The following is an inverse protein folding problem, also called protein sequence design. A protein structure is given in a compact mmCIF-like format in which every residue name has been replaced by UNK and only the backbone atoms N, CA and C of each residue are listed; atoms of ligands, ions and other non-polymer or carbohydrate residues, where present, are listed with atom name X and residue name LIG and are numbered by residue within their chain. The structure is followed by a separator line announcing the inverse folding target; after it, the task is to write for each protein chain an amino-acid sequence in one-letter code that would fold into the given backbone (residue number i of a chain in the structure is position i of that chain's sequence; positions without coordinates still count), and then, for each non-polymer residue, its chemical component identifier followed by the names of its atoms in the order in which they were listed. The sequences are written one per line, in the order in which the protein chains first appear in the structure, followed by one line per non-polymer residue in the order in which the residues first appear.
data_IF_886428546467
#
_entry.id   IF_886428546467
#
_cell.length_a   1.000
_cell.length_b   1.000
_cell.length_c   1.000
_cell.angle_alpha   90.00
_cell.angle_beta   90.00
_cell.angle_gamma   90.00
#
_symmetry.space_group_name_H-M   'P 1'
#
loop_
_entity.id
_entity.type
_entity.pdbx_description
1 polymer ?
#
# COMPACT_ATOMS: atom_id res chain seq x y z
N UNK A 1 -2.86 -26.98 11.03
CA UNK A 1 -1.55 -25.72 10.17
C UNK A 1 -1.44 -26.52 8.98
N UNK A 2 -0.84 -27.56 8.20
CA UNK A 2 -1.17 -28.63 7.28
C UNK A 2 -2.43 -28.55 6.74
N UNK A 3 -3.51 -29.19 7.04
CA UNK A 3 -4.98 -28.97 7.06
C UNK A 3 -5.43 -28.19 6.78
N UNK A 4 -4.83 -26.56 7.25
CA UNK A 4 -5.55 -25.14 6.50
C UNK A 4 -5.00 -24.66 5.34
N UNK A 5 -3.78 -25.26 5.10
CA UNK A 5 -3.17 -24.71 3.82
C UNK A 5 -3.40 -25.85 3.13
N UNK A 6 -3.59 -26.72 3.16
CA UNK A 6 -4.09 -27.87 2.05
C UNK A 6 -5.70 -27.53 1.88
N UNK A 7 -6.72 -26.94 2.48
CA UNK A 7 -8.00 -26.50 2.65
C UNK A 7 -8.29 -25.12 1.58
N UNK A 8 -7.31 -24.53 1.86
CA UNK A 8 -7.13 -23.39 0.94
C UNK A 8 -6.42 -23.22 -0.35
N UNK A 9 -6.51 -24.94 -0.81
CA UNK A 9 -6.27 -24.98 -1.84
C UNK A 9 -7.44 -25.82 -3.12
N UNK A 10 -8.87 -26.28 -1.83
CA UNK A 10 -9.63 -26.51 -1.97
C UNK A 10 -10.88 -25.02 -2.32
N UNK A 11 -10.72 -24.73 -3.26
CA UNK A 11 -11.54 -23.68 -4.14
C UNK A 11 -13.41 -23.68 -3.42
N UNK A 12 -13.31 -23.55 -2.45
CA UNK A 12 -14.95 -23.61 -2.28
C UNK A 12 -15.23 -22.73 -0.94
N UNK A 13 -15.98 -21.20 -1.19
CA UNK A 13 -16.19 -20.10 -0.73
C UNK A 13 -15.71 -20.33 0.96
N UNK A 14 -16.76 -21.13 1.60
CA UNK A 14 -16.63 -21.06 2.78
C UNK A 14 -15.57 -21.38 3.55
N UNK A 15 -14.98 -23.07 2.73
CA UNK A 15 -13.94 -23.63 3.52
C UNK A 15 -12.53 -22.75 3.20
N UNK A 16 -12.39 -21.85 2.02
CA UNK A 16 -11.25 -21.02 1.70
C UNK A 16 -11.26 -19.96 3.24
N UNK A 17 -12.00 -19.73 3.58
CA UNK A 17 -12.76 -18.71 4.54
C UNK A 17 -11.98 -18.96 6.10
N UNK A 18 -12.57 -20.42 6.21
CA UNK A 18 -12.48 -20.79 7.55
C UNK A 18 -10.92 -21.18 7.22
N UNK A 19 -10.53 -21.91 7.13
CA UNK A 19 -8.93 -22.39 6.33
C UNK A 19 -7.88 -20.94 7.10
N UNK A 20 -8.27 -20.00 6.05
CA UNK A 20 -7.68 -18.63 6.60
C UNK A 20 -7.69 -18.41 8.20
N UNK A 21 -8.68 -18.34 8.15
CA UNK A 21 -9.10 -18.02 10.00
C UNK A 21 -8.29 -19.04 10.73
N UNK A 22 -8.14 -20.30 10.09
CA UNK A 22 -7.98 -21.00 11.13
C UNK A 22 -5.64 -21.00 10.92
N UNK A 23 -5.47 -20.50 9.75
CA UNK A 23 -4.03 -20.29 9.73
C UNK A 23 -3.80 -18.87 10.67
N UNK A 24 -4.36 -17.79 10.56
CA UNK A 24 -4.54 -16.83 11.70
C UNK A 24 -4.55 -17.43 13.04
N UNK A 25 -5.22 -17.76 13.67
CA UNK A 25 -5.21 -18.72 14.01
C UNK A 25 -4.18 -18.99 15.25
N UNK A 26 -3.63 -20.37 14.33
CA UNK A 26 -2.40 -20.95 14.27
C UNK A 26 -1.21 -19.90 14.44
N UNK A 27 -1.30 -18.92 13.88
CA UNK A 27 0.15 -18.09 13.41
C UNK A 27 -0.28 -17.36 14.62
N UNK A 28 -1.18 -16.43 15.25
CA UNK A 28 -1.25 -15.96 16.73
C UNK A 28 -0.89 -16.69 17.84
N UNK A 29 -1.26 -18.08 17.84
CA UNK A 29 -1.20 -18.92 18.69
C UNK A 29 0.36 -18.99 18.86
N UNK A 30 0.80 -19.33 17.65
CA UNK A 30 2.36 -19.57 18.21
C UNK A 30 2.83 -18.21 18.24
N UNK A 31 2.66 -17.43 17.57
CA UNK A 31 3.43 -15.61 18.32
C UNK A 31 3.45 -15.46 19.58
N UNK A 32 2.29 -15.95 20.28
CA UNK A 32 1.56 -15.80 21.41
C UNK A 32 3.34 -16.83 22.37
N UNK A 33 2.93 -17.66 22.15
CA UNK A 33 3.97 -18.87 22.66
C UNK A 33 5.18 -18.29 22.59
N UNK A 34 5.84 -17.75 21.86
CA UNK A 34 7.19 -17.33 21.55
C UNK A 34 7.47 -16.09 22.46
N UNK A 35 6.50 -14.98 21.92
CA UNK A 35 6.92 -13.99 22.72
C UNK A 35 6.86 -14.30 24.90
N UNK A 36 6.06 -14.89 24.82
CA UNK A 36 6.60 -16.03 26.35
C UNK A 36 7.55 -16.30 26.84
N UNK A 37 8.81 -16.70 25.47
CA UNK A 37 9.98 -17.35 25.54
C UNK A 37 10.96 -16.27 24.94
N UNK A 38 11.97 -15.86 25.82
CA UNK A 38 12.56 -14.71 25.20
C UNK A 38 13.57 -15.46 24.26
N UNK A 39 13.47 -15.45 22.98
CA UNK A 39 14.07 -16.29 22.01
C UNK A 39 13.61 -14.87 20.59
N UNK A 40 14.63 -14.81 20.41
CA UNK A 40 15.15 -13.75 19.15
C UNK A 40 14.65 -14.04 18.16
N UNK A 41 14.69 -13.02 17.30
CA UNK A 41 15.02 -12.24 16.27
C UNK A 41 15.23 -13.65 14.76
N UNK A 42 14.41 -14.94 14.91
CA UNK A 42 15.31 -16.40 13.99
C UNK A 42 15.06 -15.53 12.44
N UNK A 43 15.65 -15.45 11.92
CA UNK A 43 15.06 -15.00 10.38
C UNK A 43 14.53 -15.94 9.66
N UNK A 44 14.47 -17.42 10.03
CA UNK A 44 13.69 -18.50 9.63
C UNK A 44 12.01 -18.41 9.71
N UNK A 45 11.94 -17.43 11.31
CA UNK A 45 10.40 -17.31 11.50
C UNK A 45 9.90 -16.50 10.58
N UNK A 46 10.38 -15.31 10.35
CA UNK A 46 10.34 -14.32 9.37
C UNK A 46 9.81 -14.66 7.46
N UNK A 47 10.51 -15.84 7.41
CA UNK A 47 10.09 -16.38 5.94
C UNK A 47 8.95 -16.74 6.38
N UNK A 48 8.92 -17.46 7.41
CA UNK A 48 7.73 -18.30 7.37
C UNK A 48 6.38 -17.36 7.21
N UNK A 49 6.78 -16.29 7.86
CA UNK A 49 5.21 -15.43 7.92
C UNK A 49 5.06 -14.78 6.87
N UNK A 50 6.44 -14.43 6.05
CA UNK A 50 5.97 -13.73 4.20
C UNK A 50 5.64 -14.54 4.10
N UNK A 51 5.63 -16.34 4.04
CA UNK A 51 4.91 -17.10 2.95
C UNK A 51 3.74 -16.92 3.64
N UNK A 52 3.22 -16.83 4.81
CA UNK A 52 1.75 -16.93 5.23
C UNK A 52 1.16 -15.84 4.66
N UNK A 53 1.74 -14.80 4.56
CA UNK A 53 1.22 -13.56 4.17
C UNK A 53 0.92 -13.51 2.27
N UNK A 54 2.06 -14.08 1.90
CA UNK A 54 2.05 -14.31 0.72
C UNK A 54 0.77 -15.12 0.22
N UNK A 55 0.39 -15.84 1.03
CA UNK A 55 -0.94 -16.86 0.78
C UNK A 55 -1.84 -15.64 0.96
N UNK A 56 -2.45 -14.85 1.38
CA UNK A 56 -3.19 -13.86 2.00
C UNK A 56 -3.26 -13.19 0.37
N UNK A 57 -2.10 -12.95 0.23
CA UNK A 57 -2.36 -11.83 -1.34
C UNK A 57 -2.91 -12.47 -2.78
N UNK A 58 -2.20 -13.94 -2.72
CA UNK A 58 -2.50 -14.73 -3.62
C UNK A 58 -3.90 -14.80 -3.42
N UNK A 59 -4.83 -14.97 -2.30
CA UNK A 59 -6.36 -14.90 -2.15
C UNK A 59 -7.00 -13.63 -2.70
N UNK A 60 -6.21 -12.98 -2.15
CA UNK A 60 -6.66 -11.38 -2.92
C UNK A 60 -6.81 -11.23 -4.21
N UNK A 61 -5.85 -11.61 -5.05
CA UNK A 61 -5.61 -11.38 -6.66
C UNK A 61 -6.23 -12.87 -7.10
N UNK A 62 -6.88 -13.82 -6.74
CA UNK A 62 -7.49 -14.63 -7.06
C UNK A 62 -9.23 -14.63 -6.56
N UNK A 63 -9.22 -14.38 -5.18
CA UNK A 63 -10.90 -14.77 -4.53
C UNK A 63 -11.68 -13.80 -4.79
N UNK A 64 -13.26 -14.12 -4.66
CA UNK A 64 -14.64 -13.41 -4.86
C UNK A 64 -14.33 -12.21 -4.32
N UNK A 65 -15.26 -11.46 -4.92
CA UNK A 65 -14.97 -9.89 -4.24
C UNK A 65 -15.45 -9.50 -2.63
N UNK A 66 -16.16 -10.71 -2.07
CA UNK A 66 -16.83 -9.99 -0.54
C UNK A 66 -15.51 -10.68 0.02
N UNK A 67 -15.10 -12.02 -0.46
CA UNK A 67 -13.93 -12.28 0.20
C UNK A 67 -12.43 -11.83 0.48
N UNK A 68 -12.10 -11.31 -0.70
CA UNK A 68 -11.01 -10.02 -1.20
C UNK A 68 -11.42 -8.66 -0.01
N UNK A 69 -12.77 -7.88 0.18
CA UNK A 69 -13.06 -7.55 1.16
C UNK A 69 -12.35 -7.25 2.38
N UNK A 70 -13.04 -9.03 2.92
CA UNK A 70 -12.69 -9.41 4.13
C UNK A 70 -11.02 -9.22 4.22
N UNK A 71 -10.63 -9.76 3.43
CA UNK A 71 -8.93 -10.19 3.25
C UNK A 71 -8.36 -8.43 3.39
N UNK A 72 -8.63 -7.54 2.52
CA UNK A 72 -8.22 -6.39 2.62
C UNK A 72 -8.71 -5.50 3.65
N UNK A 73 -9.73 -5.96 4.47
CA UNK A 73 -9.93 -5.30 5.82
C UNK A 73 -9.27 -5.08 7.18
N UNK A 74 -8.80 -6.76 6.78
CA UNK A 74 -7.96 -7.25 8.09
C UNK A 74 -6.15 -7.51 7.55
N UNK A 75 -6.23 -7.03 7.50
CA UNK A 75 -4.43 -7.41 6.53
C UNK A 75 -4.13 -6.17 7.23
N UNK A 76 -4.19 -5.23 7.16
CA UNK A 76 -2.78 -4.00 7.45
C UNK A 76 -3.00 -4.46 9.26
N UNK A 77 -3.85 -5.00 10.15
CA UNK A 77 -3.84 -5.34 11.72
C UNK A 77 -2.85 -6.50 11.50
N UNK A 78 -2.65 -7.06 10.74
CA UNK A 78 -2.02 -8.71 10.80
C UNK A 78 -0.72 -8.33 10.45
N UNK A 79 -0.42 -7.22 9.52
CA UNK A 79 0.78 -6.63 8.84
C UNK A 79 1.50 -6.43 9.89
N UNK A 80 0.76 -4.79 10.61
CA UNK A 80 1.80 -4.46 11.84
C UNK A 80 2.04 -5.47 13.02
N UNK A 81 1.13 -6.46 13.37
CA UNK A 81 1.40 -7.23 14.51
C UNK A 81 2.47 -7.91 14.35
N UNK A 82 2.77 -8.67 13.16
CA UNK A 82 3.91 -9.39 12.65
C UNK A 82 5.36 -8.92 11.91
N UNK A 83 5.21 -7.86 11.66
CA UNK A 83 6.20 -6.99 10.37
C UNK A 83 6.61 -5.66 11.10
N UNK A 84 8.06 -5.47 10.54
CA UNK A 84 8.43 -4.15 10.82
C UNK A 84 7.68 -3.09 9.49
N UNK A 85 7.50 -2.30 10.03
CA UNK A 85 7.30 -1.24 8.66
C UNK A 85 8.15 -1.12 7.67
N UNK A 86 9.23 -1.51 7.58
CA UNK A 86 10.25 -1.47 6.21
C UNK A 86 9.61 -2.64 5.50
N UNK A 87 9.44 -3.97 6.10
CA UNK A 87 8.46 -5.23 5.93
C UNK A 87 7.30 -5.05 5.03
N UNK A 88 6.19 -4.50 5.92
CA UNK A 88 5.23 -3.92 5.40
C UNK A 88 5.16 -3.32 3.80
N UNK A 89 6.17 -2.27 3.96
CA UNK A 89 5.99 -1.23 3.16
C UNK A 89 6.79 -1.94 2.05
N UNK A 90 8.06 -2.59 1.95
CA UNK A 90 8.02 -3.20 0.65
C UNK A 90 7.47 -4.24 0.21
N UNK A 91 6.12 -5.40 0.67
CA UNK A 91 5.29 -6.22 0.30
C UNK A 91 4.32 -5.57 0.27
N UNK A 92 3.15 -4.56 0.38
CA UNK A 92 2.55 -3.93 0.30
C UNK A 92 2.44 -2.97 -0.67
N UNK A 93 3.67 -2.34 -1.43
CA UNK A 93 3.56 -1.82 -2.28
C UNK A 93 4.32 -2.37 -3.19
N UNK A 94 5.11 -3.32 -2.98
CA UNK A 94 5.28 -4.51 -4.22
C UNK A 94 3.68 -5.13 -4.79
N UNK A 95 2.39 -4.99 -4.37
CA UNK A 95 1.42 -6.05 -4.20
C UNK A 95 0.26 -5.13 -4.87
N UNK A 96 0.46 -3.51 -4.27
CA UNK A 96 -0.40 -2.65 -5.14
C UNK A 96 0.08 -2.24 -6.19
N UNK A 97 1.39 -2.18 -6.46
CA UNK A 97 2.21 -1.37 -7.93
C UNK A 97 2.21 -2.82 -9.14
N UNK A 98 2.05 -3.72 -8.42
CA UNK A 98 1.66 -5.21 -9.61
C UNK A 98 0.40 -4.68 -10.48
N UNK A 99 0.69 -4.75 -12.19
CA UNK A 99 -0.07 -4.73 -12.95
C UNK A 99 -1.34 -5.95 -12.84
N UNK A 100 -0.46 -6.84 -12.29
CA UNK A 100 -1.29 -8.08 -12.29
C UNK A 100 -2.62 -8.08 -11.39
N UNK A 101 -2.71 -6.79 -10.19
CA UNK A 101 -3.32 -6.68 -9.24
C UNK A 101 -4.81 -6.27 -9.43
N UNK A 102 -5.95 -7.64 -9.90
CA UNK A 102 -7.71 -7.24 -10.16
C UNK A 102 -8.00 -6.22 -9.18
N UNK A 103 -7.24 -5.60 -7.64
CA UNK A 103 -8.07 -4.98 -6.53
C UNK A 103 -7.73 -3.91 -6.26
N UNK A 104 -7.26 -2.86 -7.06
CA UNK A 104 -6.60 -1.53 -6.81
C UNK A 104 -7.17 -0.94 -5.56
N UNK A 105 -8.42 -0.94 -6.38
CA UNK A 105 -9.42 0.27 -4.95
C UNK A 105 -9.22 -0.67 -3.75
N UNK A 106 -9.56 -1.92 -3.16
CA UNK A 106 -9.11 -2.45 -2.08
C UNK A 106 -8.12 -2.44 -1.28
N UNK A 107 -7.08 -2.48 -2.30
CA UNK A 107 -5.76 -2.30 -1.67
C UNK A 107 -5.15 -1.13 -1.43
N UNK A 108 -5.63 -0.28 -2.64
CA UNK A 108 -5.17 1.28 -1.88
C UNK A 108 -5.74 1.26 -0.18
N UNK A 109 -7.00 1.26 0.22
CA UNK A 109 -7.40 1.36 1.68
C UNK A 109 -6.15 0.56 2.65
N UNK A 110 -5.66 -0.92 2.06
CA UNK A 110 -4.44 -1.29 2.92
C UNK A 110 -3.31 -0.15 2.61
N UNK A 111 -2.66 0.22 1.99
CA UNK A 111 -1.66 1.03 2.07
C UNK A 111 -2.40 2.08 3.10
N UNK A 112 -3.24 2.85 2.68
CA UNK A 112 -3.68 4.14 3.70
C UNK A 112 -3.48 4.07 4.65
N UNK A 113 -3.90 3.02 5.65
CA UNK A 113 -3.70 1.82 7.00
C UNK A 113 -2.57 1.68 7.19
N UNK A 114 -1.56 0.94 6.47
CA UNK A 114 -0.51 0.99 7.03
C UNK A 114 0.51 2.03 6.69
N UNK A 115 0.23 3.31 6.20
CA UNK A 115 0.67 4.67 6.39
C UNK A 115 0.32 5.27 7.26
N UNK A 116 -0.69 5.35 7.86
CA UNK A 116 -1.59 5.49 9.13
C UNK A 116 -1.00 5.06 10.47
N UNK A 117 -0.32 3.54 10.49
CA UNK A 117 0.07 3.21 11.17
C UNK A 117 2.02 3.20 11.63
N UNK A 118 1.81 3.26 10.70
CA UNK A 118 3.96 3.97 10.22
C UNK A 118 4.00 5.73 10.70
N UNK A 119 3.08 6.70 10.13
CA UNK A 119 3.04 7.63 10.85
C UNK A 119 2.68 7.62 12.00
N UNK A 120 1.83 7.23 12.56
CA UNK A 120 1.35 7.23 14.19
C UNK A 120 2.67 6.29 14.85
N UNK A 121 3.72 5.39 14.43
CA UNK A 121 4.97 4.52 14.82
C UNK A 121 6.23 5.76 14.84
N UNK A 122 5.91 6.91 14.37
CA UNK A 122 7.14 7.93 14.01
C UNK A 122 8.13 7.67 12.87
N UNK A 123 7.45 6.42 11.72
CA UNK A 123 8.37 6.34 10.76
C UNK A 123 8.27 6.87 9.24
N UNK A 124 8.18 8.32 9.52
CA UNK A 124 7.37 9.33 8.40
C UNK A 124 8.83 9.43 7.35
N UNK A 125 9.76 9.62 8.11
CA UNK A 125 11.29 9.78 7.32
C UNK A 125 11.23 8.07 6.23
N UNK A 126 11.18 7.40 6.96
CA UNK A 126 11.57 5.75 6.25
C UNK A 126 9.78 5.45 5.03
N UNK A 127 9.01 6.13 5.13
CA UNK A 127 7.69 5.87 3.93
C UNK A 127 8.37 7.19 3.51
N UNK A 128 8.25 8.28 3.90
CA UNK A 128 8.66 9.04 2.30
C UNK A 128 10.02 8.91 1.44
N UNK A 129 11.14 8.28 2.17
CA UNK A 129 11.94 7.61 1.22
C UNK A 129 11.26 6.39 0.13
N UNK A 130 10.51 5.57 0.68
CA UNK A 130 9.84 4.64 -0.03
C UNK A 130 8.59 5.11 -0.87
N UNK A 131 8.36 6.26 -0.55
CA UNK A 131 7.37 7.21 -1.67
C UNK A 131 8.21 7.79 -2.74
N UNK A 132 9.40 7.99 -2.27
CA UNK A 132 10.40 8.88 -2.93
C UNK A 132 10.62 7.74 -4.39
N UNK A 133 10.92 6.65 -3.64
CA UNK A 133 11.46 5.56 -4.32
C UNK A 133 10.38 4.68 -5.74
N UNK A 134 9.32 4.98 -5.25
CA UNK A 134 8.06 4.10 -5.86
C UNK A 134 7.63 4.92 -7.32
N UNK A 135 8.16 6.45 -7.08
CA UNK A 135 7.47 7.54 -8.08
C UNK A 135 7.23 7.08 -9.63
N UNK A 136 8.76 6.74 -9.89
CA UNK A 136 9.22 6.15 -11.29
C UNK A 136 8.12 4.97 -11.75
N UNK A 137 7.79 3.99 -10.84
CA UNK A 137 7.32 2.98 -11.18
C UNK A 137 5.62 3.11 -11.32
N UNK A 138 5.20 4.12 -10.74
CA UNK A 138 3.64 4.97 -10.94
C UNK A 138 3.52 5.53 -12.74
N UNK A 139 4.79 6.21 -12.86
CA UNK A 139 4.86 7.14 -14.13
C UNK A 139 5.07 6.24 -15.17
N UNK A 140 5.75 5.18 -15.19
CA UNK A 140 6.07 4.30 -16.24
C UNK A 140 5.02 3.10 -16.37
N UNK A 141 4.51 2.67 -15.50
CA UNK A 141 3.90 1.04 -15.23
C UNK A 141 2.39 1.42 -15.52
N UNK A 142 1.51 2.49 -15.56
CA UNK A 142 -0.04 2.89 -16.09
C UNK A 142 -0.10 3.87 -16.70
N UNK A 143 -1.37 3.67 -17.29
CA UNK A 143 -1.81 5.14 -18.22
C UNK A 143 -2.15 6.04 -17.03
N UNK A 144 -2.46 7.29 -18.13
CA UNK A 144 -1.89 8.41 -17.38
C UNK A 144 -3.35 8.77 -16.03
N UNK A 145 -4.81 8.21 -16.32
CA UNK A 145 -5.76 8.28 -15.40
C UNK A 145 -5.25 7.47 -14.17
N UNK A 146 -5.01 6.01 -14.53
CA UNK A 146 -4.70 5.10 -13.57
C UNK A 146 -3.34 5.62 -12.46
N UNK A 147 -2.05 5.99 -13.07
CA UNK A 147 -0.88 6.62 -12.38
C UNK A 147 -1.86 8.04 -11.37
N UNK A 148 -2.35 9.07 -12.22
CA UNK A 148 -2.75 10.10 -11.31
C UNK A 148 -3.84 9.59 -9.85
N UNK A 149 -4.48 8.33 -10.31
CA UNK A 149 -5.15 7.76 -9.23
C UNK A 149 -4.19 7.12 -8.26
N UNK A 150 -3.73 6.49 -8.68
CA UNK A 150 -2.62 5.74 -8.00
C UNK A 150 -1.74 6.84 -6.85
N UNK A 151 -1.16 7.94 -7.69
CA UNK A 151 -0.50 9.04 -6.77
C UNK A 151 -1.32 9.40 -5.89
N UNK A 152 -2.34 10.37 -6.13
CA UNK A 152 -3.35 10.62 -5.84
C UNK A 152 -3.51 9.92 -4.10
N UNK A 153 -4.21 8.47 -4.19
CA UNK A 153 -4.28 7.65 -3.43
C UNK A 153 -2.97 7.52 -1.94
N UNK A 154 -1.56 7.64 -2.87
CA UNK A 154 -0.02 7.56 -2.16
C UNK A 154 -0.18 8.72 -1.65
N UNK A 155 0.17 10.28 -1.94
CA UNK A 155 0.35 11.03 -1.59
C UNK A 155 -0.38 11.09 -0.11
N UNK A 156 -1.46 11.37 -0.22
CA UNK A 156 -2.89 11.32 0.55
C UNK A 156 -2.96 10.34 2.08
N UNK A 157 -2.42 9.50 1.43
CA UNK A 157 -2.10 8.30 2.28
C UNK A 157 -0.71 8.75 2.98
N UNK A 158 0.26 9.41 2.32
CA UNK A 158 1.48 9.57 3.54
C UNK A 158 1.41 11.10 3.89
N UNK A 159 0.11 12.08 3.48
CA UNK A 159 0.45 13.13 4.24
C UNK A 159 -0.05 12.84 5.71
N UNK A 160 0.28 14.19 6.54
CA UNK A 160 0.18 14.02 8.02
C UNK A 160 -0.75 14.82 7.86
N UNK A 161 -1.37 15.99 6.89
CA UNK A 161 -2.51 16.71 7.28
C UNK A 161 -3.97 15.73 7.34
N UNK A 162 -4.49 15.58 8.76
CA UNK A 162 -6.03 15.31 8.86
C UNK A 162 -7.12 15.62 8.00
N UNK A 163 -6.81 16.49 7.07
CA UNK A 163 -7.89 17.28 6.36
C UNK A 163 -7.75 16.37 4.99
N UNK A 164 -6.61 16.99 4.45
CA UNK A 164 -6.11 15.65 3.08
C UNK A 164 -6.77 14.53 3.72
N UNK A 165 -6.07 13.87 4.62
CA UNK A 165 -6.56 12.57 4.76
C UNK A 165 -7.88 12.09 4.40
N UNK A 166 -9.02 13.05 5.18
CA UNK A 166 -10.12 12.46 5.19
C UNK A 166 -10.67 12.56 4.07
N UNK A 167 -10.16 12.96 2.83
CA UNK A 167 -10.67 13.01 0.94
C UNK A 167 -10.57 11.43 0.75
N UNK A 168 -9.53 10.86 1.29
CA UNK A 168 -9.08 8.87 1.55
C UNK A 168 -10.13 8.51 -0.13
N UNK A 169 -11.93 8.47 0.53
CA UNK A 169 -12.55 7.54 0.47
C UNK A 169 -13.04 8.08 -0.36
N UNK A 170 -13.48 9.33 -0.78
CA UNK A 170 -13.67 9.83 -2.07
C UNK A 170 -12.68 9.60 -3.38
N UNK A 171 -11.56 10.06 -3.42
CA UNK A 171 -10.07 9.09 -4.38
C UNK A 171 -9.96 8.01 -4.73
N UNK A 172 -10.63 7.28 -3.37
CA UNK A 172 -10.85 5.59 -3.49
C UNK A 172 -11.74 5.33 -4.51
N UNK A 173 -12.83 5.97 -4.59
CA UNK A 173 -13.70 5.79 -5.08
C UNK A 173 -13.92 6.17 -6.61
N UNK A 174 -13.18 7.20 -6.85
CA UNK A 174 -12.51 7.54 -8.16
C UNK A 174 -12.05 6.86 -9.74
N UNK A 175 -11.42 5.49 -8.86
CA UNK A 175 -10.83 4.99 -9.62
C UNK A 175 -11.13 4.47 -11.16
N UNK A 176 -9.67 5.54 -11.86
CA UNK A 176 -9.39 5.29 -13.52
C UNK A 176 -10.47 6.65 -13.73
N UNK A 177 -11.03 7.56 -12.79
CA UNK A 177 -11.22 9.20 -13.66
C UNK A 177 -10.04 10.00 -13.62
N UNK A 178 -10.32 10.78 -14.86
CA UNK A 178 -9.38 11.85 -15.12
C UNK A 178 -9.95 13.38 -15.34
N UNK A 179 -10.67 13.66 -14.44
CA UNK A 179 -11.33 14.99 -14.83
C UNK A 179 -10.74 15.76 -14.18
N UNK A 180 -10.94 17.00 -13.91
CA UNK A 180 -10.11 18.53 -13.70
C UNK A 180 -10.27 18.32 -12.03
N UNK A 181 -11.22 17.63 -11.13
CA UNK A 181 -10.91 17.63 -9.53
C UNK A 181 -9.93 16.75 -9.45
N UNK A 182 -9.95 15.60 -10.52
CA UNK A 182 -9.02 14.20 -9.94
C UNK A 182 -7.52 15.01 -9.86
N UNK A 183 -7.10 15.58 -11.21
CA UNK A 183 -5.79 16.38 -11.47
C UNK A 183 -5.73 17.44 -10.45
N UNK A 184 -6.74 18.41 -9.77
CA UNK A 184 -6.54 18.82 -8.88
C UNK A 184 -6.19 18.63 -7.48
N UNK A 185 -6.48 17.17 -7.29
CA UNK A 185 -6.67 16.15 -5.79
C UNK A 185 -5.17 15.85 -5.76
N UNK A 186 -4.14 15.41 -7.33
CA UNK A 186 -3.20 15.25 -7.53
C UNK A 186 -1.99 16.21 -6.89
N UNK A 187 -2.23 17.35 -7.48
CA UNK A 187 -1.07 18.70 -7.49
C UNK A 187 -1.43 19.09 -5.90
N UNK A 188 -2.67 19.13 -5.15
CA UNK A 188 -2.73 19.19 -3.60
C UNK A 188 -1.91 18.33 -2.93
N UNK A 189 -2.31 16.99 -3.03
CA UNK A 189 -1.64 16.15 -2.02
C UNK A 189 -0.42 15.63 -2.66
N UNK A 190 0.35 15.92 -3.96
CA UNK A 190 1.32 16.14 -4.17
C UNK A 190 2.68 17.38 -3.42
N UNK A 191 1.93 18.57 -3.67
CA UNK A 191 2.71 19.79 -3.14
C UNK A 191 2.39 19.77 -1.65
N UNK A 192 1.53 19.26 -0.60
CA UNK A 192 1.64 18.88 0.40
C UNK A 192 2.83 17.81 0.92
N UNK A 193 2.75 16.64 -0.38
CA UNK A 193 4.17 15.78 0.61
C UNK A 193 4.91 16.25 0.10
N UNK A 194 5.46 17.20 -1.02
CA UNK A 194 6.79 18.27 -1.34
C UNK A 194 6.84 18.82 -0.42
N UNK A 195 6.46 19.47 0.14
CA UNK A 195 7.02 20.39 1.47
C UNK A 195 6.98 19.84 2.86
N UNK A 196 6.29 18.71 3.07
CA UNK A 196 6.95 18.07 4.06
C UNK A 196 8.01 17.38 3.89
N UNK A 197 8.40 16.80 2.92
CA UNK A 197 9.55 16.39 2.05
C UNK A 197 11.21 17.58 3.39
N UNK A 198 12.04 16.77 3.76
CA UNK A 198 12.87 17.17 5.02
C UNK A 198 14.37 17.30 4.33
N UNK A 199 14.42 16.21 3.12
CA UNK A 199 15.81 15.81 2.70
C UNK A 199 16.10 16.69 1.03
N UNK A 200 16.76 17.42 0.62
CA UNK A 200 17.10 17.66 -0.74
C UNK A 200 16.97 16.86 -1.75
N UNK A 201 17.44 15.65 -1.32
CA UNK A 201 18.28 14.70 -2.04
C UNK A 201 16.51 13.99 -2.37
N UNK A 202 15.52 14.15 -1.31
CA UNK A 202 14.16 13.60 -1.80
C UNK A 202 13.17 14.78 -2.71
N UNK A 203 13.33 15.56 -2.43
CA UNK A 203 13.08 16.90 -3.02
C UNK A 203 13.73 17.20 -4.66
N UNK A 204 14.91 16.43 -5.03
CA UNK A 204 15.28 16.91 -6.28
C UNK A 204 14.61 15.47 -6.82
N UNK A 205 14.47 14.26 -6.57
CA UNK A 205 14.57 12.83 -6.67
C UNK A 205 12.61 13.22 -7.37
N UNK A 206 11.78 14.09 -6.07
CA UNK A 206 10.85 13.83 -6.71
C UNK A 206 10.32 14.63 -8.13
N UNK A 207 11.36 15.38 -8.39
CA UNK A 207 11.44 16.65 -9.35
C UNK A 207 11.84 15.77 -10.37
N UNK A 208 12.81 15.05 -10.36
CA UNK A 208 12.88 14.69 -11.38
C UNK A 208 12.46 13.30 -11.83
N UNK A 209 11.37 12.54 -10.91
CA UNK A 209 10.69 11.16 -11.71
C UNK A 209 9.38 11.97 -12.22
N UNK A 210 8.57 13.38 -12.28
CA UNK A 210 7.76 14.07 -12.97
C UNK A 210 8.55 14.71 -14.07
N UNK A 211 9.62 15.26 -13.77
CA UNK A 211 10.39 16.00 -15.35
C UNK A 211 10.45 15.22 -16.32
N UNK A 212 10.78 13.89 -15.93
CA UNK A 212 10.68 12.90 -17.04
C UNK A 212 9.33 12.60 -18.06
N UNK A 213 8.44 12.88 -17.68
CA UNK A 213 6.94 12.03 -18.32
C UNK A 213 6.46 13.50 -18.54
N UNK A 214 7.09 14.82 -17.99
CA UNK A 214 5.91 15.93 -18.25
C UNK A 214 4.94 16.73 -19.55
N UNK A 215 6.05 15.89 -20.33
CA UNK A 215 6.16 16.38 -21.86
C UNK A 215 4.89 15.44 -22.23
N UNK A 216 4.75 14.82 -21.57
CA UNK A 216 3.57 13.96 -22.55
C UNK A 216 2.20 14.56 -22.60
N UNK A 217 1.72 14.42 -23.60
CA UNK A 217 0.12 15.18 -23.72
C UNK A 217 -0.64 14.64 -22.78
N UNK A 218 -1.60 16.05 -22.52
CA UNK A 218 -1.91 16.20 -21.30
C UNK A 218 -2.14 15.87 -20.03
N UNK A 219 -0.69 15.83 -19.60
CA UNK A 219 -0.03 15.21 -18.30
C UNK A 219 -0.12 16.48 -17.10
N UNK A 220 -0.84 15.93 -16.04
CA UNK A 220 -0.94 16.60 -15.25
C UNK A 220 0.07 16.83 -14.14
N UNK A 221 1.24 15.93 -14.59
CA UNK A 221 2.74 16.31 -14.12
C UNK A 221 3.27 17.57 -14.44
N UNK A 222 3.00 18.10 -15.50
CA UNK A 222 3.12 19.87 -15.24
C UNK A 222 2.98 20.53 -14.05
N UNK A 223 1.53 20.36 -14.52
CA UNK A 223 0.86 21.33 -13.23
C UNK A 223 1.14 21.08 -11.86
N UNK A 224 1.26 19.64 -11.46
CA UNK A 224 2.34 19.33 -10.03
C UNK A 224 4.06 20.06 -9.91
N UNK A 225 4.45 19.88 -10.66
CA UNK A 225 5.48 20.36 -10.97
C UNK A 225 5.40 21.82 -10.46
N UNK A 226 4.87 22.70 -11.23
CA UNK A 226 4.50 24.25 -11.24
C UNK A 226 3.61 24.49 -9.80
N UNK A 227 2.71 23.56 -9.31
CA UNK A 227 2.18 23.67 -8.00
C UNK A 227 3.21 23.81 -6.95
N UNK A 228 4.74 22.94 -7.12
CA UNK A 228 5.61 23.10 -5.86
C UNK A 228 6.89 23.83 -6.04
N UNK A 229 7.15 24.42 -7.02
CA UNK A 229 7.56 25.42 -7.22
C UNK A 229 7.85 26.71 -6.40
N UNK A 230 5.97 26.97 -6.31
CA UNK A 230 5.56 28.43 -5.79
C UNK A 230 5.39 28.19 -3.70
#
# INVERSE_FOLDING_TARGET
MKIAIENIKTKTFPLDLCAIQLLLSCTYTNSLKKKGNELEDNPDNLVHLLEKVSIIFDHIKKGFPFQVQILCSILPDILNYFFTPADILTKVLGEFLSQQQPHPKLLSSVVFKVFENSINQSQLPLLQDWVVFSLSNFTNSFSMSMATWYLSCFFVSASTNPWLRSFFPYMQARIGRFEYEDRKMLCIAGADFYKNLTNDKQRQTFIDSFDKVKDQIDSPFNDLLSSVEL
#
